data_IF_864191291407
#
_entry.id   IF_864191291407
#
_cell.length_a   1.000
_cell.length_b   1.000
_cell.length_c   1.000
_cell.angle_alpha   90.00
_cell.angle_beta   90.00
_cell.angle_gamma   90.00
#
_symmetry.space_group_name_H-M   'P 1'
#
loop_
_entity.id
_entity.type
_entity.pdbx_description
1 polymer ?
#
# COMPACT_ATOMS: atom_id res chain seq x y z
N UNK A 1 22.01 -65.48 -6.88
CA UNK A 1 21.16 -65.03 -5.99
C UNK A 1 21.76 -64.52 -4.59
N UNK A 2 22.48 -63.31 -4.67
CA UNK A 2 23.28 -62.65 -4.07
C UNK A 2 22.41 -62.01 -2.38
N UNK A 3 23.08 -62.97 -1.45
CA UNK A 3 22.53 -62.43 -0.03
C UNK A 3 22.13 -61.13 -0.48
N UNK A 4 20.99 -60.61 0.76
CA UNK A 4 20.54 -59.36 1.40
C UNK A 4 21.57 -58.43 1.99
N UNK A 5 22.34 -59.20 2.78
CA UNK A 5 23.71 -58.97 3.38
C UNK A 5 24.96 -58.66 2.44
N UNK A 6 25.19 -59.34 1.39
CA UNK A 6 26.08 -58.80 0.60
C UNK A 6 26.09 -57.90 -0.38
N UNK A 7 24.58 -57.70 -0.74
CA UNK A 7 24.09 -56.30 -0.81
C UNK A 7 24.28 -54.87 0.11
N UNK A 8 24.20 -55.31 1.10
CA UNK A 8 24.48 -54.13 2.02
C UNK A 8 25.92 -53.68 2.29
N UNK A 9 26.93 -54.66 2.25
CA UNK A 9 28.40 -54.43 2.33
C UNK A 9 28.56 -54.15 0.82
N UNK A 10 28.36 -54.45 -0.09
CA UNK A 10 28.63 -53.96 -1.59
C UNK A 10 28.30 -52.39 -1.43
N UNK A 11 26.99 -51.82 -1.10
CA UNK A 11 26.44 -50.44 -0.90
C UNK A 11 27.58 -49.77 0.22
N UNK A 12 27.67 -50.34 1.31
CA UNK A 12 28.48 -49.65 2.08
C UNK A 12 29.90 -49.39 1.32
N UNK A 13 30.78 -50.29 0.93
CA UNK A 13 32.08 -50.56 0.00
C UNK A 13 31.80 -49.25 -0.73
N UNK A 14 30.66 -49.36 -1.52
CA UNK A 14 30.86 -48.28 -2.36
C UNK A 14 30.33 -46.48 -2.18
N UNK A 15 29.55 -46.88 -0.95
CA UNK A 15 29.45 -45.15 -0.49
C UNK A 15 31.21 -44.79 0.52
N UNK A 16 31.76 -45.77 0.50
CA UNK A 16 33.12 -45.84 1.39
C UNK A 16 34.20 -44.95 0.28
N UNK A 17 33.72 -45.65 -1.11
CA UNK A 17 34.90 -45.27 -1.86
C UNK A 17 34.98 -44.00 -2.69
N UNK A 18 33.41 -43.26 -3.02
CA UNK A 18 32.61 -42.38 -3.26
C UNK A 18 32.94 -40.86 -2.62
N UNK A 19 32.98 -40.92 -1.27
CA UNK A 19 33.60 -40.22 -0.29
C UNK A 19 34.75 -39.26 -0.57
N UNK A 20 35.83 -39.95 -0.49
CA UNK A 20 37.19 -39.54 -1.08
C UNK A 20 37.32 -38.77 -2.46
N UNK A 21 36.71 -39.05 -3.43
CA UNK A 21 36.08 -38.79 -4.86
C UNK A 21 35.51 -37.15 -4.61
N UNK A 22 34.24 -37.47 -3.87
CA UNK A 22 33.57 -35.81 -3.33
C UNK A 22 34.72 -35.13 -3.01
N UNK A 23 35.28 -35.37 -2.13
CA UNK A 23 36.02 -34.08 -0.97
C UNK A 23 37.32 -33.87 -1.97
N UNK A 24 38.14 -34.22 -2.91
CA UNK A 24 38.78 -34.37 -3.87
C UNK A 24 38.27 -32.82 -4.80
N UNK A 25 37.05 -33.50 -5.47
CA UNK A 25 36.48 -32.64 -6.00
C UNK A 25 36.13 -31.39 -5.93
N UNK A 26 35.47 -31.23 -4.73
CA UNK A 26 35.02 -29.94 -3.66
C UNK A 26 36.33 -29.06 -3.63
N UNK A 27 37.42 -29.18 -2.81
CA UNK A 27 38.85 -28.66 -2.79
C UNK A 27 39.17 -28.63 -4.22
N UNK A 28 39.31 -28.77 -5.16
CA UNK A 28 39.47 -28.60 -6.65
C UNK A 28 38.70 -27.50 -7.04
N UNK A 29 37.27 -27.35 -6.76
CA UNK A 29 36.26 -26.37 -6.75
C UNK A 29 36.64 -25.42 -5.91
N UNK A 30 36.87 -25.46 -4.63
CA UNK A 30 37.01 -24.16 -4.02
C UNK A 30 38.59 -23.31 -4.52
N UNK A 31 39.60 -24.68 -4.76
CA UNK A 31 41.07 -23.46 -5.36
C UNK A 31 40.34 -23.16 -6.64
N UNK A 32 39.73 -23.34 -7.49
CA UNK A 32 39.66 -22.79 -8.93
C UNK A 32 38.77 -21.46 -8.41
N UNK A 33 37.92 -21.46 -8.14
CA UNK A 33 36.90 -20.18 -7.23
C UNK A 33 37.70 -19.12 -6.95
N UNK A 34 38.64 -20.02 -5.65
CA UNK A 34 39.86 -18.78 -5.09
C UNK A 34 40.99 -17.66 -6.69
N UNK A 35 40.81 -18.72 -7.28
CA UNK A 35 42.10 -18.06 -8.62
C UNK A 35 40.98 -17.39 -9.46
N UNK A 36 39.85 -17.76 -9.67
CA UNK A 36 38.51 -16.54 -10.18
C UNK A 36 39.02 -15.29 -9.71
N UNK A 37 38.65 -15.33 -8.19
CA UNK A 37 38.87 -14.27 -7.13
C UNK A 37 39.98 -13.67 -6.94
N UNK A 38 40.96 -13.96 -7.12
CA UNK A 38 42.64 -13.74 -7.04
C UNK A 38 42.83 -12.80 -8.48
N UNK A 39 42.09 -13.44 -9.51
CA UNK A 39 42.38 -12.76 -10.46
C UNK A 39 41.58 -11.41 -11.34
N UNK A 40 40.12 -11.65 -9.94
CA UNK A 40 39.08 -10.94 -10.90
C UNK A 40 38.38 -11.03 -12.01
N UNK A 41 38.40 -12.42 -12.30
CA UNK A 41 37.67 -13.02 -13.09
C UNK A 41 36.96 -13.85 -13.09
N UNK A 42 36.07 -14.10 -14.04
CA UNK A 42 34.77 -15.22 -13.94
C UNK A 42 34.06 -15.27 -12.03
N UNK A 43 33.92 -14.15 -11.46
CA UNK A 43 33.81 -13.71 -10.34
C UNK A 43 32.42 -13.84 -9.90
N UNK A 44 31.21 -14.21 -10.84
CA UNK A 44 29.95 -14.91 -10.66
C UNK A 44 29.91 -16.45 -10.66
N UNK A 45 31.22 -17.01 -11.51
CA UNK A 45 30.87 -18.06 -11.70
C UNK A 45 31.64 -18.17 -10.32
N UNK A 46 32.43 -18.10 -9.18
CA UNK A 46 32.79 -18.10 -8.48
C UNK A 46 32.07 -18.04 -6.93
N UNK A 47 31.11 -17.17 -7.16
CA UNK A 47 29.88 -17.18 -6.28
C UNK A 47 29.05 -18.25 -6.85
N UNK A 48 28.54 -18.45 -7.74
CA UNK A 48 27.69 -19.86 -8.12
C UNK A 48 28.28 -21.29 -7.53
N UNK A 49 29.52 -21.10 -8.06
CA UNK A 49 30.46 -22.58 -7.38
C UNK A 49 29.99 -22.83 -5.84
N UNK A 50 30.32 -22.06 -5.02
CA UNK A 50 30.55 -21.52 -3.88
C UNK A 50 29.08 -21.82 -3.31
N UNK A 51 28.27 -21.25 -3.63
CA UNK A 51 26.95 -21.33 -3.42
C UNK A 51 26.35 -22.93 -3.42
N UNK A 52 26.86 -23.41 -4.83
CA UNK A 52 26.23 -25.33 -5.02
C UNK A 52 27.34 -25.99 -3.79
N UNK A 53 28.04 -25.46 -3.57
CA UNK A 53 28.69 -26.63 -2.49
C UNK A 53 28.00 -26.25 -1.02
N UNK A 54 27.58 -24.96 -0.97
CA UNK A 54 27.01 -24.97 0.61
C UNK A 54 25.08 -25.61 0.37
N UNK A 55 24.95 -25.86 -0.39
CA UNK A 55 23.69 -26.59 -0.89
C UNK A 55 23.02 -27.72 -0.09
N UNK A 56 24.96 -28.18 -0.02
CA UNK A 56 25.00 -29.71 0.91
C UNK A 56 25.13 -29.27 2.23
N UNK A 57 24.51 -30.21 3.29
CA UNK A 57 24.75 -29.83 4.48
C UNK A 57 25.88 -30.15 5.57
N UNK A 58 26.67 -30.72 4.86
CA UNK A 58 28.10 -31.39 5.29
C UNK A 58 29.37 -30.04 5.36
N UNK A 59 28.73 -29.30 4.16
CA UNK A 59 29.43 -27.86 3.91
C UNK A 59 29.50 -26.83 4.65
N UNK A 60 27.96 -26.19 5.43
CA UNK A 60 27.55 -25.65 5.73
C UNK A 60 28.62 -24.68 7.01
N UNK A 61 29.62 -25.80 7.14
CA UNK A 61 30.60 -25.42 8.32
C UNK A 61 31.86 -24.98 7.64
N UNK A 62 31.82 -25.39 6.52
CA UNK A 62 33.10 -25.05 6.20
C UNK A 62 33.50 -23.35 5.69
N UNK A 63 34.48 -22.93 6.41
CA UNK A 63 35.00 -21.53 6.43
C UNK A 63 35.36 -21.27 4.91
N UNK A 64 35.77 -22.28 4.50
CA UNK A 64 36.77 -21.97 3.18
C UNK A 64 35.97 -21.86 1.86
N UNK A 65 34.99 -21.88 2.21
CA UNK A 65 33.36 -21.94 0.95
C UNK A 65 32.86 -20.36 1.30
N UNK A 66 32.76 -20.14 2.59
CA UNK A 66 32.05 -19.14 3.16
C UNK A 66 32.99 -18.29 2.98
N UNK A 67 34.32 -17.86 3.14
CA UNK A 67 35.37 -16.86 2.96
C UNK A 67 35.36 -16.84 1.36
N UNK A 68 35.45 -17.85 0.29
CA UNK A 68 35.69 -17.58 -1.02
C UNK A 68 34.18 -17.28 -1.77
N UNK A 69 32.93 -17.71 -0.85
CA UNK A 69 31.85 -16.79 -1.48
C UNK A 69 32.33 -15.13 -1.50
N UNK A 70 32.15 -14.74 0.12
CA UNK A 70 32.26 -13.53 0.19
C UNK A 70 33.54 -12.64 -0.31
N UNK A 71 34.15 -13.40 -0.50
CA UNK A 71 35.71 -12.23 -1.55
C UNK A 71 35.26 -12.03 -2.52
N UNK A 72 33.91 -13.34 -3.66
CA UNK A 72 33.80 -13.59 -4.52
C UNK A 72 32.88 -12.34 -4.89
N UNK A 73 31.74 -12.16 -3.92
CA UNK A 73 30.98 -10.75 -3.38
C UNK A 73 31.54 -9.46 -3.13
N UNK A 74 32.59 -9.64 -2.84
CA UNK A 74 33.30 -7.94 -2.26
C UNK A 74 33.76 -7.70 -3.65
N UNK A 75 34.29 -8.56 -4.73
CA UNK A 75 35.21 -8.32 -5.50
C UNK A 75 34.51 -7.85 -6.70
N UNK A 76 32.66 -8.72 -6.84
CA UNK A 76 31.97 -8.00 -8.18
C UNK A 76 31.62 -6.67 -7.47
N UNK A 77 31.16 -6.12 -6.12
CA UNK A 77 31.22 -5.00 -5.49
C UNK A 77 31.95 -3.93 -6.08
N UNK A 78 33.01 -4.40 -5.64
CA UNK A 78 34.46 -3.46 -6.22
C UNK A 78 34.55 -3.34 -7.58
N UNK A 79 34.66 -4.06 -8.58
CA UNK A 79 34.41 -3.80 -9.65
C UNK A 79 33.37 -3.18 -10.40
N UNK A 80 31.64 -3.10 -9.90
CA UNK A 80 31.02 -2.52 -9.97
C UNK A 80 31.09 -0.98 -9.40
N UNK A 81 31.29 -1.03 -8.61
CA UNK A 81 31.80 0.64 -7.77
C UNK A 81 32.63 1.76 -8.08
N UNK A 82 33.90 0.87 -8.66
CA UNK A 82 34.84 1.14 -9.98
C UNK A 82 34.69 1.78 -10.76
N UNK A 83 33.79 1.39 -11.81
CA UNK A 83 32.98 1.51 -13.26
C UNK A 83 32.53 2.79 -13.35
N UNK A 84 31.46 2.50 -11.84
CA UNK A 84 30.15 3.52 -11.66
C UNK A 84 31.14 5.08 -11.15
N UNK A 85 32.36 4.87 -10.55
CA UNK A 85 33.09 6.29 -9.86
C UNK A 85 33.95 6.94 -11.57
N UNK A 86 34.30 5.29 -12.34
CA UNK A 86 34.72 6.08 -13.39
C UNK A 86 33.57 6.31 -14.87
N UNK A 87 32.23 6.59 -14.26
CA UNK A 87 31.66 7.12 -14.76
C UNK A 87 31.18 6.11 -16.49
N UNK A 88 31.97 4.69 -16.37
CA UNK A 88 31.39 3.73 -17.43
C UNK A 88 30.06 3.11 -16.98
N UNK A 89 29.23 2.96 -18.07
CA UNK A 89 28.04 2.13 -18.19
C UNK A 89 28.17 0.60 -17.39
N UNK A 90 27.26 0.77 -16.27
CA UNK A 90 27.27 -0.16 -15.25
C UNK A 90 25.99 -0.27 -14.56
N UNK A 91 25.26 -1.29 -14.84
CA UNK A 91 23.62 -1.41 -14.14
C UNK A 91 23.73 -1.23 -12.93
N UNK A 92 22.90 -0.13 -12.04
CA UNK A 92 22.72 0.46 -10.61
C UNK A 92 22.04 -1.02 -10.08
N UNK A 93 21.47 -1.28 -10.55
CA UNK A 93 20.53 -3.06 -10.31
C UNK A 93 21.29 -4.06 -9.83
N UNK A 94 22.32 -4.03 -10.99
CA UNK A 94 23.57 -5.11 -10.23
C UNK A 94 23.98 -4.76 -9.29
N UNK A 95 24.35 -3.87 -8.84
CA UNK A 95 25.25 -3.17 -7.62
C UNK A 95 24.56 -3.31 -6.15
N UNK A 96 22.94 -2.52 -6.50
CA UNK A 96 22.12 -3.03 -5.41
C UNK A 96 21.88 -4.43 -4.29
N UNK A 97 21.71 -5.15 -6.14
CA UNK A 97 22.00 -6.95 -5.63
C UNK A 97 22.76 -7.17 -5.00
N UNK A 98 24.32 -6.81 -5.81
CA UNK A 98 25.48 -7.71 -5.08
C UNK A 98 25.24 -7.37 -3.81
N UNK A 99 24.86 -5.44 -3.34
CA UNK A 99 24.94 -5.20 -1.96
C UNK A 99 24.38 -6.39 -0.94
N UNK A 100 23.03 -6.41 -1.75
CA UNK A 100 21.89 -7.37 -0.71
C UNK A 100 22.14 -8.49 -0.51
N UNK A 101 23.23 -9.29 -1.72
CA UNK A 101 23.84 -10.87 -1.36
C UNK A 101 24.78 -10.78 -0.47
N UNK A 102 25.63 -9.23 -0.71
CA UNK A 102 26.64 -9.15 1.07
C UNK A 102 25.99 -9.84 2.10
N UNK A 103 25.06 -8.79 2.42
CA UNK A 103 24.36 -8.43 3.31
C UNK A 103 23.56 -10.17 4.08
N UNK A 104 22.68 -10.46 3.23
CA UNK A 104 22.73 -11.98 3.41
C UNK A 104 23.52 -12.74 3.83
N UNK A 105 24.56 -13.01 2.78
CA UNK A 105 25.99 -14.10 2.79
C UNK A 105 26.53 -13.56 4.46
N UNK A 106 26.88 -12.56 5.03
CA UNK A 106 27.71 -12.12 6.01
C UNK A 106 26.82 -12.49 7.12
N UNK A 107 25.92 -11.82 7.19
CA UNK A 107 25.15 -12.31 8.72
C UNK A 107 24.98 -14.08 8.43
N UNK A 108 24.42 -14.59 7.38
CA UNK A 108 24.57 -16.24 7.57
C UNK A 108 25.52 -16.50 7.93
N UNK A 109 27.04 -16.26 7.48
CA UNK A 109 27.93 -16.63 7.61
C UNK A 109 28.72 -16.07 9.30
N UNK A 110 28.17 -15.04 9.88
CA UNK A 110 28.27 -14.86 11.07
C UNK A 110 27.77 -15.65 12.02
N UNK A 111 26.36 -16.39 11.86
CA UNK A 111 25.82 -17.13 12.76
C UNK A 111 26.97 -18.32 13.18
N UNK A 112 27.62 -18.88 11.82
CA UNK A 112 28.66 -19.75 11.68
C UNK A 112 30.14 -19.49 12.87
N UNK A 113 30.42 -18.12 12.30
CA UNK A 113 31.59 -17.95 12.78
C UNK A 113 31.74 -17.51 14.22
N UNK A 114 30.48 -17.74 15.24
CA UNK A 114 30.35 -17.51 16.51
C UNK A 114 30.00 -18.92 16.94
N UNK A 115 30.24 -19.89 16.03
CA UNK A 115 30.02 -21.19 16.75
C UNK A 115 31.28 -21.64 17.77
N UNK A 116 31.19 -22.58 18.93
CA UNK A 116 32.76 -22.66 19.53
C UNK A 116 33.46 -23.88 18.48
N UNK A 117 34.89 -23.39 18.42
CA UNK A 117 35.96 -24.08 18.24
C UNK A 117 35.97 -24.98 19.17
N UNK A 118 36.99 -26.26 18.80
CA UNK A 118 37.21 -27.73 19.31
C UNK A 118 37.36 -27.72 20.11
N UNK A 119 37.85 -26.41 21.29
CA UNK A 119 38.14 -26.09 22.26
C UNK A 119 37.27 -25.34 23.13
N UNK A 120 35.96 -25.39 22.72
CA UNK A 120 34.62 -25.13 23.34
C UNK A 120 35.17 -23.47 23.60
N UNK A 121 35.97 -22.46 22.88
CA UNK A 121 35.37 -21.48 23.04
C UNK A 121 35.22 -20.46 22.21
N UNK A 122 34.40 -19.75 22.11
CA UNK A 122 34.23 -18.85 20.80
C UNK A 122 34.85 -17.82 20.74
N UNK A 123 35.34 -17.47 19.20
CA UNK A 123 36.28 -16.67 19.20
C UNK A 123 36.06 -16.01 17.26
N UNK A 124 35.31 -15.54 17.05
CA UNK A 124 35.05 -15.08 16.12
C UNK A 124 35.78 -14.38 14.74
N UNK A 125 36.29 -14.32 13.83
CA UNK A 125 37.02 -14.02 13.45
C UNK A 125 37.13 -12.72 12.08
N UNK A 126 35.97 -13.24 11.75
CA UNK A 126 35.18 -12.12 10.37
C UNK A 126 34.41 -11.09 11.31
N UNK A 127 33.90 -11.30 11.86
CA UNK A 127 32.57 -10.47 12.78
C UNK A 127 32.78 -9.03 12.91
N UNK A 128 33.75 -8.80 12.82
CA UNK A 128 34.47 -6.99 12.78
C UNK A 128 34.65 -7.08 11.75
N UNK A 129 35.72 -7.45 11.05
CA UNK A 129 35.74 -6.70 9.35
C UNK A 129 34.82 -6.66 8.46
N UNK A 130 34.00 -7.98 8.70
CA UNK A 130 32.16 -7.79 7.82
C UNK A 130 31.61 -6.80 8.04
N UNK A 131 31.46 -6.49 10.07
CA UNK A 131 30.48 -5.34 9.96
C UNK A 131 30.96 -3.96 9.71
N UNK A 132 32.28 -4.03 9.55
CA UNK A 132 32.93 -2.45 9.64
C UNK A 132 32.57 -2.24 7.46
N UNK A 133 32.67 -3.32 6.62
CA UNK A 133 32.70 -3.35 5.78
C UNK A 133 31.26 -2.95 5.01
N UNK A 134 30.40 -4.41 5.68
CA UNK A 134 28.64 -3.98 5.66
C UNK A 134 28.23 -2.18 5.99
N UNK A 135 28.57 -1.62 6.97
CA UNK A 135 28.34 -0.50 7.81
C UNK A 135 28.48 0.35 6.42
N UNK A 136 29.34 0.82 5.59
CA UNK A 136 30.04 1.61 4.77
C UNK A 136 29.00 1.61 3.52
N UNK A 137 28.53 0.41 3.17
CA UNK A 137 27.75 0.26 1.99
C UNK A 137 26.14 -0.06 2.33
N UNK A 138 25.89 0.16 3.98
CA UNK A 138 24.10 -0.10 4.15
C UNK A 138 23.31 0.80 3.32
N UNK A 139 23.71 1.87 3.29
CA UNK A 139 22.83 2.60 2.44
C UNK A 139 22.53 2.57 1.49
N UNK A 140 23.04 1.42 0.82
CA UNK A 140 22.79 1.16 -0.46
C UNK A 140 21.73 0.12 -0.30
N UNK A 141 21.24 -0.46 0.53
CA UNK A 141 19.93 -1.44 1.08
C UNK A 141 18.72 -0.14 0.50
N UNK A 142 19.25 1.33 1.29
CA UNK A 142 17.75 1.98 1.03
C UNK A 142 17.67 2.52 0.10
N UNK A 143 18.46 2.63 -0.56
CA UNK A 143 18.51 3.42 -1.71
C UNK A 143 18.49 2.14 -2.89
N UNK A 144 18.46 1.26 -2.49
CA UNK A 144 17.97 -0.19 -3.79
C UNK A 144 16.69 -0.71 -3.68
N UNK A 145 15.99 -0.14 -2.78
CA UNK A 145 15.09 -0.30 -1.93
C UNK A 145 13.75 0.76 -3.22
N UNK A 146 14.29 2.32 -2.69
CA UNK A 146 14.05 3.45 -3.70
C UNK A 146 13.81 3.41 -5.30
N UNK A 147 15.14 2.89 -5.65
CA UNK A 147 15.18 2.42 -7.00
C UNK A 147 14.36 1.59 -7.28
N UNK A 148 14.34 0.57 -6.86
CA UNK A 148 13.19 -0.30 -7.30
C UNK A 148 11.73 -0.07 -7.08
N UNK A 149 11.90 0.74 -6.20
CA UNK A 149 10.27 1.99 -6.12
C UNK A 149 9.97 2.21 -7.05
N UNK A 150 11.09 3.06 -7.55
CA UNK A 150 10.66 4.28 -8.93
C UNK A 150 10.51 3.36 -9.97
N UNK A 151 10.94 2.28 -10.13
CA UNK A 151 10.16 1.64 -10.92
C UNK A 151 9.36 0.47 -11.32
N UNK A 152 8.41 0.92 -9.88
CA UNK A 152 7.21 0.08 -9.58
C UNK A 152 7.75 -1.47 -9.42
N UNK A 153 8.87 -1.95 -9.25
CA UNK A 153 9.01 -3.53 -8.96
C UNK A 153 9.25 -3.62 -7.24
N UNK A 154 7.45 -3.39 -6.81
CA UNK A 154 7.73 -2.91 -5.43
C UNK A 154 7.76 -4.79 -4.39
N UNK A 155 8.26 -5.58 -5.16
CA UNK A 155 8.23 -7.04 -4.28
C UNK A 155 9.94 -6.98 -4.25
N UNK A 156 10.83 -5.75 -5.31
CA UNK A 156 12.24 -6.08 -5.27
C UNK A 156 12.27 -5.21 -4.13
N UNK A 157 11.71 -3.79 -3.85
CA UNK A 157 11.69 -2.76 -2.84
C UNK A 157 11.37 -3.14 -1.90
N UNK A 158 10.40 -3.94 -1.80
CA UNK A 158 9.96 -4.46 -0.70
C UNK A 158 11.16 -5.06 0.59
N UNK A 159 11.95 -6.43 -0.78
CA UNK A 159 12.76 -6.89 -0.37
C UNK A 159 14.30 -6.31 0.30
N UNK A 160 14.58 -5.04 -0.41
CA UNK A 160 15.62 -3.97 0.03
C UNK A 160 15.70 -3.40 1.04
N UNK A 161 14.11 -2.87 1.14
CA UNK A 161 13.84 -2.11 2.48
C UNK A 161 13.62 -3.42 4.01
N UNK A 162 13.44 -4.09 3.69
CA UNK A 162 13.55 -4.93 5.13
C UNK A 162 14.68 -5.21 5.14
N UNK A 163 15.45 -5.84 4.50
CA UNK A 163 16.74 -6.41 4.75
C UNK A 163 17.43 -4.61 5.14
N UNK A 164 17.25 -3.46 5.18
CA UNK A 164 17.78 -2.69 5.62
C UNK A 164 17.20 -2.14 6.87
N UNK A 165 15.94 -2.75 7.20
CA UNK A 165 15.20 -2.68 8.80
C UNK A 165 15.82 -3.80 9.50
N UNK A 166 15.97 -4.88 9.08
CA UNK A 166 16.23 -6.61 9.74
C UNK A 166 17.61 -6.54 10.13
N UNK A 167 18.54 -6.49 9.20
CA UNK A 167 19.81 -5.81 9.59
C UNK A 167 20.46 -5.18 10.62
N UNK A 168 19.45 -3.88 11.07
CA UNK A 168 19.44 -3.27 12.26
C UNK A 168 19.53 -3.43 13.70
N UNK A 169 18.80 -4.94 13.28
CA UNK A 169 18.77 -5.75 14.64
C UNK A 169 19.62 -7.17 14.69
N UNK A 170 20.45 -7.03 13.93
CA UNK A 170 21.63 -8.47 13.82
C UNK A 170 22.37 -8.07 14.73
N UNK A 171 23.09 -9.33 15.70
CA UNK A 171 24.21 -9.33 16.31
C UNK A 171 25.64 -8.38 15.29
N UNK A 172 25.64 -8.54 14.28
CA UNK A 172 26.63 -8.34 13.71
C UNK A 172 27.04 -6.56 13.77
N UNK A 173 25.91 -5.73 13.60
CA UNK A 173 25.69 -4.18 13.91
C UNK A 173 25.28 -4.07 15.25
N UNK A 174 25.24 -4.35 16.18
CA UNK A 174 25.48 -4.54 17.55
C UNK A 174 25.90 -2.81 18.05
N UNK A 175 26.97 -3.25 17.87
CA UNK A 175 28.04 -1.74 18.37
C UNK A 175 27.55 -0.39 17.31
N UNK A 176 26.70 -0.30 16.61
CA UNK A 176 26.59 0.82 15.68
C UNK A 176 24.90 0.84 16.62
N UNK A 177 23.85 0.42 16.73
CA UNK A 177 22.99 0.77 17.58
C UNK A 177 21.63 1.01 16.70
N UNK A 178 22.05 1.04 15.45
CA UNK A 178 20.78 1.56 14.55
C UNK A 178 19.10 2.03 14.17
N UNK A 179 19.09 0.64 15.56
CA UNK A 179 17.52 1.05 16.00
C UNK A 179 17.14 2.61 16.61
N UNK A 180 17.91 3.10 17.50
CA UNK A 180 18.45 4.11 18.02
C UNK A 180 18.74 5.12 16.61
N UNK A 181 19.61 4.95 15.86
CA UNK A 181 20.67 6.56 15.79
C UNK A 181 20.33 6.60 13.90
N UNK A 182 19.88 5.53 13.30
CA UNK A 182 19.20 5.50 12.29
C UNK A 182 17.88 6.19 11.97
N UNK A 183 17.89 7.39 11.64
CA UNK A 183 17.23 8.33 11.29
C UNK A 183 16.40 7.60 9.87
N UNK A 184 16.74 6.80 9.23
CA UNK A 184 15.95 6.26 7.83
C UNK A 184 15.10 4.98 8.28
N UNK A 185 15.28 4.65 9.33
CA UNK A 185 14.52 3.10 9.34
C UNK A 185 13.08 3.61 9.53
N UNK A 186 12.72 4.89 9.85
CA UNK A 186 11.13 4.81 9.56
C UNK A 186 10.35 5.34 8.41
N UNK A 187 11.31 5.51 7.35
CA UNK A 187 11.29 5.82 5.78
C UNK A 187 10.77 4.51 5.31
N UNK A 188 12.01 3.43 5.79
CA UNK A 188 12.11 2.28 5.48
C UNK A 188 10.75 1.54 5.63
N UNK A 189 10.62 1.46 6.45
CA UNK A 189 8.96 0.55 7.59
C UNK A 189 8.18 1.59 6.30
N UNK A 190 7.63 2.65 5.99
CA UNK A 190 6.80 3.28 5.55
C UNK A 190 7.00 2.68 3.92
N UNK A 191 8.34 2.79 3.37
CA UNK A 191 7.92 2.29 1.70
C UNK A 191 7.78 0.89 1.92
N UNK A 192 8.17 0.17 2.70
CA UNK A 192 7.72 -1.16 3.32
C UNK A 192 6.29 -1.31 2.98
N UNK A 193 5.93 -0.64 3.55
CA UNK A 193 4.23 -0.42 3.90
C UNK A 193 3.66 -0.21 3.01
N UNK A 194 3.82 0.78 1.75
CA UNK A 194 3.49 0.93 0.77
C UNK A 194 3.43 0.13 -0.49
N UNK A 195 4.85 -0.49 -0.14
CA UNK A 195 5.21 -1.93 -1.35
C UNK A 195 4.56 -2.99 -0.96
N UNK A 196 3.76 -3.40 0.36
CA UNK A 196 3.17 -4.16 1.21
C UNK A 196 1.49 -3.88 0.48
N UNK A 197 1.11 -2.91 0.33
CA UNK A 197 -0.29 -2.37 -0.37
C UNK A 197 -0.31 -2.81 -1.67
N UNK A 198 0.45 -2.32 -2.32
CA UNK A 198 0.79 -2.71 -3.52
C UNK A 198 0.68 -4.29 -4.09
N UNK A 199 1.39 -4.36 -3.47
CA UNK A 199 1.41 -6.23 -3.29
C UNK A 199 0.51 -6.91 -2.59
N UNK A 200 -0.85 -6.16 -2.86
CA UNK A 200 -1.77 -7.13 -1.39
C UNK A 200 -1.36 -7.77 -0.22
N UNK A 201 -0.37 -7.19 0.45
CA UNK A 201 0.51 -8.17 1.59
C UNK A 201 -0.03 -7.30 3.13
N UNK A 202 -1.24 -7.35 3.55
CA UNK A 202 -1.39 -6.40 4.61
C UNK A 202 -0.89 -6.83 5.91
N UNK A 203 -0.02 -8.50 6.22
CA UNK A 203 0.88 -8.54 7.07
C UNK A 203 2.27 -8.08 7.31
N UNK A 204 2.81 -7.61 6.51
CA UNK A 204 4.11 -6.93 6.29
C UNK A 204 3.33 -5.26 6.51
N UNK A 205 2.33 -4.75 6.28
CA UNK A 205 2.01 -3.46 6.42
C UNK A 205 1.80 -3.34 8.54
N UNK A 206 1.51 -4.27 8.62
CA UNK A 206 1.13 -4.36 10.07
C UNK A 206 2.34 -4.83 10.92
N UNK A 207 3.42 -5.46 10.27
CA UNK A 207 4.59 -5.80 11.06
C UNK A 207 5.46 -4.63 11.21
N UNK A 208 5.44 -3.65 10.20
CA UNK A 208 6.17 -2.18 10.33
C UNK A 208 5.17 -1.28 10.79
N UNK A 209 4.24 -1.41 11.26
CA UNK A 209 3.34 -0.48 11.98
C UNK A 209 4.22 0.51 12.92
N UNK A 210 4.89 -0.05 13.75
CA UNK A 210 5.48 0.66 15.14
C UNK A 210 6.72 1.67 14.79
N UNK A 211 7.58 1.11 13.95
CA UNK A 211 8.31 1.26 13.34
C UNK A 211 8.17 2.49 12.36
N UNK A 212 7.38 2.32 11.13
CA UNK A 212 6.78 3.75 10.46
C UNK A 212 5.86 5.10 11.16
N UNK A 213 5.62 4.46 12.33
CA UNK A 213 4.41 5.71 13.06
C UNK A 213 6.14 6.29 13.63
N UNK A 214 7.11 6.25 13.65
CA UNK A 214 7.97 7.17 13.87
C UNK A 214 7.97 8.16 12.54
N UNK A 215 8.11 8.05 11.53
CA UNK A 215 7.80 8.92 10.62
C UNK A 215 7.03 10.15 10.47
N UNK A 216 7.46 10.98 11.62
CA UNK A 216 5.94 11.94 11.94
C UNK A 216 5.75 13.15 10.67
N UNK A 217 6.53 13.26 9.91
CA UNK A 217 6.02 14.13 8.77
C UNK A 217 5.04 13.40 7.62
N UNK A 218 5.32 12.11 7.36
CA UNK A 218 4.46 11.38 6.53
C UNK A 218 3.82 10.55 7.27
N UNK A 219 2.86 10.95 8.13
CA UNK A 219 2.48 9.99 9.25
C UNK A 219 0.80 9.93 8.65
N UNK A 220 0.18 10.90 7.69
CA UNK A 220 -0.88 10.91 7.44
C UNK A 220 -1.09 9.07 6.00
N UNK A 221 0.61 8.81 5.34
CA UNK A 221 0.57 8.32 4.57
C UNK A 221 0.74 6.79 5.46
N UNK A 222 1.49 6.98 6.69
CA UNK A 222 1.00 5.46 7.35
C UNK A 222 -0.09 4.81 7.97
N UNK A 223 -1.34 6.17 8.26
CA UNK A 223 -2.15 6.37 8.64
C UNK A 223 -3.28 5.33 7.61
N UNK A 224 -3.36 6.00 6.37
CA UNK A 224 -3.55 5.60 5.27
C UNK A 224 -3.02 3.98 4.93
N UNK A 225 -2.15 3.52 4.97
CA UNK A 225 -1.42 2.20 4.52
C UNK A 225 -1.95 1.41 5.64
N UNK A 226 -2.09 1.69 7.02
CA UNK A 226 -2.99 0.84 8.00
C UNK A 226 -4.66 0.73 8.02
N UNK A 227 -4.89 1.20 7.53
CA UNK A 227 -6.72 1.87 7.31
C UNK A 227 -6.36 0.63 6.14
N UNK A 228 -5.59 0.63 4.84
CA UNK A 228 -5.87 0.05 4.01
C UNK A 228 -5.36 -1.30 4.04
N UNK A 229 -4.57 -1.65 5.05
CA UNK A 229 -4.19 -2.96 5.15
C UNK A 229 -5.42 -3.96 6.56
N UNK A 230 -5.96 -2.98 7.11
CA UNK A 230 -7.22 -3.38 7.97
C UNK A 230 -8.48 -3.68 7.23
N UNK A 231 -8.66 -2.79 6.16
CA UNK A 231 -9.71 -2.86 5.43
C UNK A 231 -9.41 -4.13 4.57
N UNK A 232 -8.46 -4.77 3.80
CA UNK A 232 -7.96 -5.64 3.29
C UNK A 232 -8.16 -7.53 4.26
N UNK A 233 -7.98 -6.88 5.04
CA UNK A 233 -8.15 -8.14 6.22
C UNK A 233 -9.69 -8.48 7.03
N UNK A 234 -10.48 -7.42 6.76
CA UNK A 234 -11.91 -7.48 7.06
C UNK A 234 -11.57 -7.16 8.59
N UNK A 235 -11.15 -6.48 9.45
CA UNK A 235 -10.97 -5.89 10.25
C UNK A 235 -11.44 -4.19 10.59
N UNK A 236 -12.94 -4.45 10.17
CA UNK A 236 -13.65 -3.72 10.08
C UNK A 236 -13.64 -2.28 11.23
N UNK A 237 -13.64 -2.83 12.63
CA UNK A 237 -13.36 -2.29 13.91
C UNK A 237 -12.13 -0.97 13.73
N UNK A 238 -10.53 -1.76 13.30
CA UNK A 238 -9.52 -1.12 13.48
C UNK A 238 -9.49 -0.13 12.08
N UNK A 239 -10.09 -0.63 11.34
CA UNK A 239 -10.43 0.21 9.58
C UNK A 239 -10.50 1.58 10.42
N UNK A 240 -12.24 1.54 10.80
CA UNK A 240 -12.72 2.84 11.46
C UNK A 240 -12.32 3.76 12.44
N UNK A 241 -11.56 3.06 13.71
CA UNK A 241 -10.66 3.72 14.61
C UNK A 241 -9.47 4.22 13.96
N UNK A 242 -9.01 3.96 13.01
CA UNK A 242 -7.68 4.48 11.98
C UNK A 242 -8.39 5.43 11.02
N UNK A 243 -9.77 5.35 10.36
CA UNK A 243 -9.88 6.49 9.73
C UNK A 243 -10.57 7.34 10.49
N UNK A 244 -10.94 7.54 11.80
CA UNK A 244 -11.22 8.31 12.64
C UNK A 244 -10.00 9.28 13.47
N UNK A 245 -8.37 8.09 13.49
CA UNK A 245 -7.49 8.86 13.91
C UNK A 245 -6.62 9.64 13.18
N UNK A 246 -7.13 9.11 11.80
CA UNK A 246 -6.59 9.74 10.43
C UNK A 246 -6.90 11.14 10.07
N UNK A 247 -8.71 10.84 10.44
CA UNK A 247 -9.20 12.50 9.87
C UNK A 247 -8.82 13.18 11.28
N UNK A 248 -8.99 13.02 12.11
CA UNK A 248 -8.59 14.31 13.22
C UNK A 248 -7.22 14.61 13.50
N UNK A 249 -6.38 13.89 12.94
CA UNK A 249 -5.11 14.75 12.68
C UNK A 249 -4.63 15.20 11.41
N UNK A 250 -5.41 14.91 10.20
CA UNK A 250 -5.05 15.56 8.55
C UNK A 250 -6.77 15.86 7.72
N UNK A 251 -7.50 16.52 9.08
CA UNK A 251 -8.71 16.66 7.85
C UNK A 251 -8.68 16.97 6.15
N UNK A 252 -7.98 17.66 5.58
CA UNK A 252 -7.63 17.74 4.47
C UNK A 252 -6.86 17.15 3.78
N UNK A 253 -6.47 15.71 4.42
CA UNK A 253 -6.15 14.66 3.23
C UNK A 253 -6.82 13.51 2.80
N UNK A 254 -6.99 13.67 1.50
CA UNK A 254 -8.03 13.40 0.43
C UNK A 254 -8.63 12.01 0.60
N UNK A 255 -7.84 11.21 1.84
CA UNK A 255 -7.98 9.81 1.89
C UNK A 255 -9.31 9.34 3.13
N UNK A 256 -9.12 10.54 4.31
CA UNK A 256 -10.31 9.73 5.29
C UNK A 256 -11.71 9.95 5.47
N UNK A 257 -12.19 11.61 4.62
CA UNK A 257 -13.02 11.85 4.78
C UNK A 257 -14.21 11.28 3.90
N UNK A 258 -14.03 10.80 2.97
CA UNK A 258 -14.65 10.21 2.22
C UNK A 258 -15.08 8.94 2.28
N UNK A 259 -14.34 8.38 2.80
CA UNK A 259 -14.26 6.69 3.63
C UNK A 259 -15.24 7.23 4.56
N UNK A 260 -15.23 7.57 5.57
CA UNK A 260 -15.68 7.87 6.88
C UNK A 260 -17.41 8.38 6.34
N UNK A 261 -17.69 8.75 5.54
CA UNK A 261 -18.78 9.60 4.65
C UNK A 261 -19.41 8.28 4.41
N UNK A 262 -18.91 7.45 3.82
CA UNK A 262 -19.46 6.37 3.16
C UNK A 262 -19.79 5.63 3.91
N UNK A 263 -19.12 5.35 5.60
CA UNK A 263 -18.88 4.34 6.26
C UNK A 263 -20.52 4.55 7.00
N UNK A 264 -20.53 6.20 7.25
CA UNK A 264 -21.43 6.49 8.00
C UNK A 264 -22.74 6.92 7.33
N UNK A 265 -23.10 7.17 6.26
CA UNK A 265 -24.32 7.30 5.62
C UNK A 265 -24.38 5.52 4.84
N UNK A 266 -23.92 4.43 4.87
CA UNK A 266 -24.02 3.00 4.78
C UNK A 266 -24.56 2.50 6.06
N UNK A 267 -24.25 2.95 7.28
CA UNK A 267 -25.26 2.69 8.86
C UNK A 267 -25.72 3.66 9.50
N UNK A 268 -26.99 4.09 8.08
CA UNK A 268 -27.84 4.88 8.43
C UNK A 268 -27.67 6.44 9.72
N UNK A 269 -26.22 6.59 10.29
CA UNK A 269 -25.76 7.27 11.38
C UNK A 269 -25.51 8.30 10.66
N UNK A 270 -26.37 9.26 10.15
CA UNK A 270 -26.69 10.54 9.86
C UNK A 270 -26.13 11.93 10.21
N UNK A 271 -26.39 11.57 11.80
CA UNK A 271 -25.71 12.25 12.70
C UNK A 271 -24.43 12.51 13.01
N UNK A 272 -23.52 11.34 12.86
CA UNK A 272 -21.99 10.83 13.22
C UNK A 272 -21.73 11.87 11.46
N UNK A 273 -22.10 11.65 10.19
CA UNK A 273 -22.02 11.83 9.10
C UNK A 273 -21.55 13.76 9.39
N UNK A 274 -23.09 14.31 9.61
CA UNK A 274 -22.77 15.26 9.83
C UNK A 274 -21.92 16.43 10.75
N UNK A 275 -21.84 15.32 12.12
CA UNK A 275 -20.63 16.02 12.69
C UNK A 275 -19.05 15.76 11.92
N UNK A 276 -19.05 14.79 11.01
CA UNK A 276 -17.66 14.80 10.44
C UNK A 276 -17.56 15.94 9.04
N UNK A 277 -18.59 16.44 8.89
CA UNK A 277 -18.52 17.27 7.73
C UNK A 277 -18.62 18.55 8.20
N UNK A 278 -19.09 18.81 9.62
CA UNK A 278 -18.94 20.28 10.53
C UNK A 278 -17.48 20.35 10.32
N UNK A 279 -16.70 19.31 11.32
CA UNK A 279 -15.30 19.20 11.50
C UNK A 279 -14.32 19.18 10.52
N UNK A 280 -14.86 19.04 9.63
CA UNK A 280 -13.80 18.77 7.98
C UNK A 280 -13.96 20.53 7.41
N UNK A 281 -15.57 21.37 7.68
CA UNK A 281 -15.15 22.78 7.10
C UNK A 281 -15.25 23.34 8.30
N UNK A 282 -14.82 22.87 9.27
CA UNK A 282 -13.73 23.97 10.60
C UNK A 282 -12.65 24.03 10.09
N UNK A 283 -11.99 23.17 9.15
CA UNK A 283 -10.79 22.60 8.82
C UNK A 283 -10.46 23.72 7.39
N UNK A 284 -10.88 23.24 6.44
CA UNK A 284 -11.05 23.63 5.02
C UNK A 284 -12.76 24.90 5.10
N UNK A 285 -12.78 25.62 5.53
CA UNK A 285 -14.36 25.89 5.14
C UNK A 285 -14.90 26.56 3.46
N UNK A 286 -13.62 26.13 2.45
CA UNK A 286 -13.89 26.53 0.99
C UNK A 286 -13.87 25.26 0.26
N UNK A 287 -13.64 24.24 0.67
CA UNK A 287 -13.58 23.22 0.10
C UNK A 287 -15.00 22.68 -0.24
N UNK A 288 -15.48 22.78 -1.42
CA UNK A 288 -16.22 21.89 -2.30
C UNK A 288 -17.10 20.59 -2.20
N UNK A 289 -15.86 19.60 -1.92
CA UNK A 289 -16.30 18.64 -1.50
C UNK A 289 -16.88 18.52 0.00
N UNK A 290 -16.49 18.83 0.95
CA UNK A 290 -16.52 18.96 2.35
C UNK A 290 -18.25 19.76 2.35
N UNK A 291 -18.70 20.72 1.75
CA UNK A 291 -19.53 21.79 1.07
C UNK A 291 -20.72 21.20 1.08
N UNK A 292 -20.31 20.50 -0.10
CA UNK A 292 -21.43 18.81 -1.27
C UNK A 292 -21.75 17.94 -0.20
N UNK A 293 -20.65 17.37 0.46
CA UNK A 293 -20.94 16.06 1.44
C UNK A 293 -22.04 16.44 2.79
N UNK A 294 -21.82 17.95 2.96
CA UNK A 294 -22.99 18.68 4.17
C UNK A 294 -24.21 18.60 3.44
N UNK A 295 -24.16 18.97 2.12
CA UNK A 295 -25.50 19.78 1.97
C UNK A 295 -26.25 18.24 1.68
N UNK A 296 -25.86 17.09 1.01
CA UNK A 296 -26.48 15.89 0.99
C UNK A 296 -27.31 14.86 2.09
N UNK A 297 -25.95 15.55 3.27
CA UNK A 297 -26.91 14.87 4.94
C UNK A 297 -27.19 15.62 5.21
N UNK A 298 -27.81 16.92 5.29
CA UNK A 298 -29.12 17.89 5.61
C UNK A 298 -29.83 17.47 4.64
N UNK A 299 -30.06 17.57 3.07
CA UNK A 299 -30.91 16.87 2.32
C UNK A 299 -31.65 15.57 3.01
N UNK A 300 -30.89 14.65 3.06
CA UNK A 300 -31.24 13.23 3.71
C UNK A 300 -31.66 13.43 5.21
N UNK A 301 -31.56 14.27 5.88
CA UNK A 301 -32.10 14.85 7.34
C UNK A 301 -33.25 15.66 7.59
N UNK A 302 -33.68 15.86 6.34
CA UNK A 302 -34.91 16.64 6.07
C UNK A 302 -34.64 18.09 6.39
N UNK A 303 -33.35 18.51 6.32
CA UNK A 303 -32.74 20.51 6.79
C UNK A 303 -33.16 20.92 5.19
N UNK A 304 -33.89 20.73 4.76
CA UNK A 304 -34.37 21.71 3.25
C UNK A 304 -33.43 22.80 3.16
N UNK A 305 -33.95 23.73 3.99
CA UNK A 305 -33.53 25.00 4.11
C UNK A 305 -32.05 25.33 4.18
N UNK A 306 -31.10 24.68 4.86
CA UNK A 306 -29.77 24.66 4.82
C UNK A 306 -29.29 24.38 3.73
N UNK A 307 -29.71 23.03 3.14
CA UNK A 307 -29.38 22.38 1.98
C UNK A 307 -29.37 23.54 0.79
N UNK A 308 -30.41 23.97 0.58
CA UNK A 308 -30.80 24.82 -0.74
C UNK A 308 -30.00 26.26 -0.50
N UNK A 309 -29.95 26.68 0.60
CA UNK A 309 -28.80 27.51 1.04
C UNK A 309 -27.39 27.60 0.44
N UNK A 310 -26.79 26.41 1.26
CA UNK A 310 -25.40 26.13 1.34
C UNK A 310 -25.32 25.75 -0.45
N UNK A 311 -26.15 24.95 -1.08
CA UNK A 311 -25.96 24.67 -2.52
C UNK A 311 -25.93 25.81 -3.53
N UNK A 312 -26.95 26.77 -3.35
CA UNK A 312 -26.74 28.11 -3.76
C UNK A 312 -25.65 28.98 -3.91
N UNK A 313 -24.95 28.74 -2.64
CA UNK A 313 -23.67 29.41 -2.59
C UNK A 313 -22.70 28.50 -3.24
N UNK A 314 -22.63 27.70 -3.55
CA UNK A 314 -21.96 26.28 -4.53
C UNK A 314 -22.31 27.05 -5.97
N UNK A 315 -23.21 26.70 -6.30
CA UNK A 315 -23.75 27.13 -8.05
C UNK A 315 -23.10 28.29 -7.72
N UNK A 316 -23.02 29.37 -7.26
CA UNK A 316 -22.93 30.70 -7.30
C UNK A 316 -21.27 31.04 -7.38
N UNK A 317 -20.57 30.19 -6.89
CA UNK A 317 -18.96 29.71 -7.42
C UNK A 317 -18.46 29.38 -8.39
N UNK A 318 -19.41 27.84 -8.93
CA UNK A 318 -19.00 27.24 -10.35
C UNK A 318 -20.77 26.60 -10.52
N UNK A 319 -21.04 27.13 -11.23
CA UNK A 319 -22.11 26.89 -12.03
C UNK A 319 -22.39 25.72 -12.62
N UNK A 320 -21.35 24.90 -12.88
CA UNK A 320 -21.19 23.42 -13.23
C UNK A 320 -21.51 22.43 -12.81
N UNK A 321 -21.40 22.62 -10.96
CA UNK A 321 -21.58 21.58 -10.30
C UNK A 321 -22.98 21.21 -10.39
N UNK A 322 -23.20 20.10 -11.06
CA UNK A 322 -24.45 19.39 -11.31
C UNK A 322 -25.49 18.86 -10.17
N UNK A 323 -24.34 18.37 -9.08
CA UNK A 323 -25.04 17.56 -7.81
C UNK A 323 -25.86 18.58 -6.97
N UNK A 324 -24.96 19.95 -7.09
CA UNK A 324 -25.84 21.10 -5.99
C UNK A 324 -27.09 21.58 -6.61
N UNK A 325 -27.64 21.56 -7.75
CA UNK A 325 -28.84 21.54 -8.12
C UNK A 325 -29.29 20.14 -8.38
N UNK A 326 -29.06 19.44 -8.42
CA UNK A 326 -29.80 17.84 -7.89
C UNK A 326 -30.23 18.05 -6.09
N UNK A 327 -29.47 18.45 -5.45
CA UNK A 327 -29.71 18.28 -3.99
C UNK A 327 -30.68 19.96 -3.58
N UNK A 328 -30.76 20.19 -4.58
CA UNK A 328 -31.61 22.28 -4.79
C UNK A 328 -33.26 21.19 -4.76
N UNK A 329 -32.82 20.53 -5.90
CA UNK A 329 -34.13 20.27 -6.43
C UNK A 329 -34.98 19.50 -5.93
N UNK A 330 -34.15 18.01 -5.14
CA UNK A 330 -34.73 17.36 -4.57
C UNK A 330 -35.29 17.77 -2.90
N UNK A 331 -34.61 19.09 -2.75
CA UNK A 331 -35.18 19.22 -1.19
C UNK A 331 -36.47 19.81 -1.77
N UNK A 332 -36.62 20.78 -2.52
CA UNK A 332 -37.68 21.29 -3.03
C UNK A 332 -38.70 20.13 -3.33
N UNK A 333 -38.27 19.00 -3.91
CA UNK A 333 -38.92 18.07 -4.17
C UNK A 333 -40.07 17.21 -2.96
N UNK A 334 -38.67 17.24 -2.29
CA UNK A 334 -39.15 16.47 -0.60
C UNK A 334 -39.80 17.11 0.00
N UNK A 335 -39.70 18.64 0.26
CA UNK A 335 -40.65 19.18 0.86
C UNK A 335 -42.13 18.86 0.30
N UNK A 336 -42.41 19.28 -1.08
CA UNK A 336 -43.28 18.75 -1.13
C UNK A 336 -43.98 17.79 -0.93
N UNK A 337 -43.74 16.35 -1.62
CA UNK A 337 -44.13 14.99 -1.57
C UNK A 337 -44.47 14.90 0.21
N UNK A 338 -43.27 15.65 0.96
CA UNK A 338 -44.04 15.46 3.28
C UNK A 338 -44.66 16.25 3.23
N UNK A 339 -45.39 17.14 2.31
CA UNK A 339 -46.32 18.64 2.35
C UNK A 339 -47.24 17.68 2.56
N UNK A 340 -47.38 16.57 1.23
CA UNK A 340 -48.21 15.68 0.52
C UNK A 340 -49.02 14.80 1.02
N UNK A 341 -47.87 14.14 2.57
CA UNK A 341 -48.29 12.88 2.76
C UNK A 341 -48.98 13.65 4.50
N UNK A 342 -49.33 14.51 4.38
CA UNK A 342 -50.07 15.28 6.00
C UNK A 342 -51.61 15.38 5.63
N UNK A 343 -52.59 14.62 6.38
CA UNK A 343 -53.87 14.30 6.19
C UNK A 343 -54.50 15.34 5.73
N UNK A 344 -54.57 16.54 6.35
CA UNK A 344 -55.44 18.12 6.36
C UNK A 344 -55.28 18.35 4.65
N UNK A 345 -56.59 17.79 4.39
CA UNK A 345 -56.77 18.86 3.29
C UNK A 345 -57.46 20.41 3.01
N UNK A 346 -56.39 21.12 2.82
CA UNK A 346 -56.79 22.74 2.06
C UNK A 346 -56.47 22.76 0.83
N UNK A 347 -56.98 23.81 0.82
CA UNK A 347 -56.79 24.94 -0.71
C UNK A 347 -55.07 25.56 -0.39
N UNK A 348 -54.72 25.89 0.46
CA UNK A 348 -53.52 26.72 0.86
C UNK A 348 -52.31 25.25 0.74
N UNK A 349 -52.66 24.59 1.41
CA UNK A 349 -51.88 23.47 1.08
C UNK A 349 -51.48 22.67 -0.31
N UNK A 350 -52.30 22.28 -1.53
CA UNK A 350 -52.19 22.33 -2.63
C UNK A 350 -51.90 23.38 -3.32
N UNK A 351 -51.86 24.91 -2.97
CA UNK A 351 -51.02 26.06 -3.76
C UNK A 351 -49.57 25.58 -3.55
N UNK A 352 -49.68 25.45 -1.95
CA UNK A 352 -48.00 25.12 -1.59
C UNK A 352 -46.99 24.15 -2.38
N UNK A 353 -47.65 22.60 -2.37
CA UNK A 353 -47.36 22.00 -3.27
C UNK A 353 -46.58 22.47 -4.37
N UNK A 354 -47.98 23.11 -5.16
CA UNK A 354 -47.30 22.95 -6.40
C UNK A 354 -46.65 24.31 -6.85
N UNK A 355 -46.19 25.58 -5.35
CA UNK A 355 -45.01 26.77 -5.77
C UNK A 355 -43.99 25.25 -5.22
N UNK A 356 -44.00 24.65 -4.77
CA UNK A 356 -42.26 23.90 -4.20
C UNK A 356 -42.40 22.82 -5.30
N UNK A 357 -43.14 22.59 -5.92
CA UNK A 357 -43.18 21.84 -7.67
C UNK A 357 -41.98 23.07 -8.42
N UNK A 358 -42.90 23.93 -8.25
CA UNK A 358 -42.06 24.94 -9.27
C UNK A 358 -40.79 25.24 -8.93
N UNK A 359 -40.45 25.54 -7.75
CA UNK A 359 -39.07 25.92 -7.24
C UNK A 359 -38.07 24.85 -7.71
N UNK A 360 -38.77 23.71 -7.57
CA UNK A 360 -38.01 22.24 -7.60
C UNK A 360 -37.13 22.41 -9.01
N UNK A 361 -38.45 22.31 -9.95
CA UNK A 361 -38.40 21.86 -11.76
C UNK A 361 -36.87 22.60 -12.26
N UNK A 362 -36.49 23.65 -12.21
CA UNK A 362 -35.70 24.55 -12.79
C UNK A 362 -33.99 24.07 -12.43
N UNK A 363 -34.00 23.70 -11.04
CA UNK A 363 -32.84 22.95 -10.63
C UNK A 363 -32.61 21.36 -11.29
N UNK A 364 -33.97 20.93 -11.22
CA UNK A 364 -34.22 19.52 -11.85
C UNK A 364 -33.43 19.73 -13.33
N UNK A 365 -33.91 20.03 -13.64
CA UNK A 365 -33.82 19.90 -15.33
C UNK A 365 -32.39 20.91 -15.94
N UNK A 366 -31.56 21.84 -14.92
CA UNK A 366 -30.28 21.79 -14.93
C UNK A 366 -29.72 21.09 -14.70
N UNK A 367 -29.82 20.46 -13.70
CA UNK A 367 -29.49 19.12 -13.56
C UNK A 367 -29.20 17.52 -14.41
N UNK A 368 -30.64 17.38 -15.02
CA UNK A 368 -30.74 16.50 -16.35
C UNK A 368 -29.58 17.14 -17.09
N UNK A 369 -29.74 18.34 -17.85
CA UNK A 369 -28.39 19.12 -19.07
C UNK A 369 -26.91 18.63 -18.28
N UNK A 370 -26.66 19.01 -17.49
CA UNK A 370 -25.18 18.61 -16.67
C UNK A 370 -24.86 17.22 -16.61
N UNK A 371 -26.11 16.37 -16.16
CA UNK A 371 -25.89 15.02 -16.06
C UNK A 371 -27.01 14.38 -16.38
N UNK A 372 -26.53 14.19 -17.89
CA UNK A 372 -27.74 13.49 -18.61
C UNK A 372 -27.68 11.78 -18.77
N UNK A 373 -26.85 11.61 -18.76
CA UNK A 373 -26.40 10.12 -18.18
C UNK A 373 -27.34 9.35 -16.94
N UNK A 374 -27.63 10.18 -15.92
CA UNK A 374 -27.68 9.98 -14.61
C UNK A 374 -29.66 10.23 -14.51
N UNK A 375 -29.96 9.31 -15.66
CA UNK A 375 -31.08 8.85 -15.46
C UNK A 375 -32.01 8.33 -14.51
N UNK A 376 -31.13 7.59 -13.27
CA UNK A 376 -31.91 7.07 -12.48
C UNK A 376 -32.27 7.96 -11.60
N UNK A 377 -31.46 9.05 -11.43
CA UNK A 377 -31.81 10.21 -10.31
C UNK A 377 -33.11 11.16 -10.95
N UNK A 378 -32.52 11.44 -12.57
CA UNK A 378 -33.52 12.98 -12.77
C UNK A 378 -35.27 12.15 -12.94
N UNK A 379 -35.19 11.14 -13.72
CA UNK A 379 -36.39 10.70 -14.44
C UNK A 379 -37.65 10.97 -13.58
N UNK A 380 -37.51 10.42 -12.07
CA UNK A 380 -38.81 10.24 -11.37
C UNK A 380 -39.44 10.93 -10.67
N UNK A 381 -38.17 11.87 -10.45
CA UNK A 381 -38.66 13.52 -9.43
C UNK A 381 -39.32 14.33 -10.75
N UNK A 382 -38.36 14.80 -12.35
CA UNK A 382 -39.07 15.43 -13.22
C UNK A 382 -40.67 14.83 -13.63
N UNK A 383 -40.61 13.18 -13.86
CA UNK A 383 -42.04 12.92 -14.50
C UNK A 383 -43.15 13.15 -13.22
N UNK A 384 -43.18 13.30 -12.18
CA UNK A 384 -44.05 13.50 -10.69
C UNK A 384 -44.39 14.88 -10.94
N UNK A 385 -43.12 16.23 -11.01
CA UNK A 385 -43.18 17.54 -11.41
C UNK A 385 -43.97 17.81 -12.03
N UNK A 386 -43.94 17.30 -13.34
CA UNK A 386 -44.58 17.13 -14.81
C UNK A 386 -45.84 17.33 -14.73
N UNK A 387 -46.35 15.99 -14.24
CA UNK A 387 -47.53 15.80 -13.64
C UNK A 387 -48.35 16.59 -13.18
N UNK A 388 -47.90 16.96 -11.70
CA UNK A 388 -48.53 17.99 -10.77
C UNK A 388 -48.52 19.15 -11.46
N UNK A 389 -47.78 19.59 -12.03
CA UNK A 389 -48.22 20.70 -12.93
C UNK A 389 -48.60 20.66 -13.83
N UNK A 390 -49.34 19.63 -14.48
CA UNK A 390 -50.30 19.39 -15.59
C UNK A 390 -49.05 19.91 -16.87
N UNK A 391 -47.72 20.21 -17.09
CA UNK A 391 -47.15 20.03 -18.38
C UNK A 391 -47.10 18.76 -19.34
N UNK A 392 -47.95 18.62 -20.29
CA UNK A 392 -48.42 17.73 -20.92
C UNK A 392 -47.60 17.56 -22.05
N UNK A 393 -46.24 18.15 -22.25
CA UNK A 393 -45.65 17.73 -23.68
C UNK A 393 -44.09 17.43 -23.01
N UNK A 394 -43.94 17.77 -21.96
CA UNK A 394 -42.81 17.59 -21.04
C UNK A 394 -43.07 16.27 -20.45
N UNK A 395 -44.06 15.92 -19.65
CA UNK A 395 -45.24 14.85 -19.52
C UNK A 395 -44.54 13.40 -20.05
N UNK A 396 -45.00 13.87 -21.28
CA UNK A 396 -44.86 12.78 -22.70
C UNK A 396 -43.74 12.43 -22.93
N UNK A 397 -42.77 13.25 -22.71
CA UNK A 397 -41.19 13.16 -23.83
C UNK A 397 -40.59 12.40 -22.03
N UNK A 398 -40.45 12.65 -20.96
CA UNK A 398 -40.55 12.12 -19.48
C UNK A 398 -40.94 10.29 -19.37
N UNK A 399 -42.28 10.32 -19.61
CA UNK A 399 -43.06 9.03 -19.45
C UNK A 399 -42.46 7.96 -20.71
N UNK A 400 -42.21 8.48 -22.00
CA UNK A 400 -40.99 7.75 -22.58
C UNK A 400 -39.94 7.28 -22.23
N UNK A 401 -39.12 8.11 -21.71
CA UNK A 401 -37.65 8.15 -21.01
C UNK A 401 -37.75 7.03 -20.27
N UNK A 402 -39.01 7.09 -19.33
CA UNK A 402 -38.83 6.24 -17.98
C UNK A 402 -39.26 4.78 -18.64
N UNK A 403 -39.94 4.42 -19.30
CA UNK A 403 -41.05 3.61 -19.87
C UNK A 403 -39.31 2.70 -20.51
N UNK A 404 -38.55 3.29 -21.54
CA UNK A 404 -37.19 3.19 -21.92
C UNK A 404 -36.32 2.42 -20.74
N UNK A 405 -35.97 3.20 -20.01
CA UNK A 405 -34.86 3.23 -18.62
C UNK A 405 -35.92 1.52 -18.15
N UNK A 406 -37.21 1.69 -18.10
CA UNK A 406 -37.20 0.35 -16.91
C UNK A 406 -37.07 -0.64 -17.99
N UNK A 407 -37.38 -0.83 -19.18
CA UNK A 407 -37.26 -2.01 -19.65
C UNK A 407 -35.52 -2.51 -20.38
N UNK A 408 -34.89 -1.52 -20.27
CA UNK A 408 -33.22 -2.03 -20.32
C UNK A 408 -32.69 -2.34 -18.80
N UNK A 409 -33.67 -2.02 -18.02
CA UNK A 409 -32.87 -2.83 -16.82
C UNK A 409 -33.70 -3.55 -15.46
N UNK A 410 -34.75 -4.56 -16.67
CA UNK A 410 -35.50 -5.88 -15.99
C UNK A 410 -34.54 -6.82 -16.67
#
# INVERSE_FOLDING_TARGET
MMRFSELKILLIILFVWALPLSMNAQKKQIAQAREWVKNKKDLEKAEKSMRILLEDSLNRNNHKIWITLINSLVAQYEQGNEKLYLKQKYDMSQLFNITKRMFDTMEAYDSIDVLPNKKGKIDPKFRESHSILLNKIRTNLYFGGVFFLNKKDYKQSMAFMEEYIECANHPLFEKYQYVTTDTLLPYAARWTMYSGIKLNAPDVVLKYKTLAERDIKNNEFVLQYLAEAYDLKQMKKEYIETLQTGFDKYPTFPFFFPRLMDYYQSENKLDSALNIANKALEADSTNIMFQYAKSTILLNTGHYDECIKLCQKLIEKDDSLAEAYYNIGLAYFNQAIELDKVQQKSRDKRKRIMTLYKESLPYLEKYRLLAPEQKAQWVSPLYTIYLNLNMGKEFDEIDKIKNEYRNNHR
#
